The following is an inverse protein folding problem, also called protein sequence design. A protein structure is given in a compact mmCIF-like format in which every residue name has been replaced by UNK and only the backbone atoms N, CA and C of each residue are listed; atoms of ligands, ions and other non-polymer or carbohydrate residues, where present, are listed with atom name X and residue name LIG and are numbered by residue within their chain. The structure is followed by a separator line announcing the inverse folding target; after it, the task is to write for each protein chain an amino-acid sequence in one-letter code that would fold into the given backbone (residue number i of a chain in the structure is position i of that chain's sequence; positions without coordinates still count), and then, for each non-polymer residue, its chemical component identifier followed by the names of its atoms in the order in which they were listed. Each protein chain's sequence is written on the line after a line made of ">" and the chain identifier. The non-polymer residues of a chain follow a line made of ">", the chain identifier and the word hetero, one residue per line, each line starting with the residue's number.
data_IF_892486830465
#
_entry.id   IF_892486830465
#
_cell.length_a   1.000
_cell.length_b   1.000
_cell.length_c   1.000
_cell.angle_alpha   90.00
_cell.angle_beta   90.00
_cell.angle_gamma   90.00
#
_symmetry.space_group_name_H-M   'P 1'
#
loop_
_entity.id
_entity.type
_entity.pdbx_description
1 polymer ?
#
# COMPACT_ATOMS: atom_id res chain seq x y z
N UNK A 1 -3.91 13.50 34.70
CA UNK A 1 -2.48 12.95 34.97
C UNK A 1 -2.66 11.49 34.69
N UNK A 2 -1.71 11.28 33.69
CA UNK A 2 -1.77 10.07 32.43
C UNK A 2 -2.94 9.37 32.04
N UNK A 3 -3.62 8.75 31.20
CA UNK A 3 -2.11 7.95 30.13
C UNK A 3 -2.33 8.76 28.79
N UNK A 4 -0.55 8.94 28.57
CA UNK A 4 -0.86 8.95 26.92
C UNK A 4 -1.15 7.65 26.12
N UNK A 5 -2.06 7.91 25.62
CA UNK A 5 -2.44 6.89 24.16
C UNK A 5 -0.76 6.08 23.68
N UNK A 6 -0.39 5.16 23.73
CA UNK A 6 0.40 4.24 23.30
C UNK A 6 -0.44 3.88 22.28
N UNK A 7 -0.06 4.65 20.78
CA UNK A 7 0.09 4.57 19.93
C UNK A 7 0.96 3.49 19.27
N UNK A 8 0.11 2.09 19.37
CA UNK A 8 0.97 0.98 18.92
C UNK A 8 2.33 0.96 18.10
N UNK A 9 3.77 2.06 17.93
CA UNK A 9 4.28 2.12 16.90
C UNK A 9 5.15 0.68 17.12
N UNK A 10 4.18 -0.31 16.50
CA UNK A 10 5.25 -1.65 16.04
C UNK A 10 6.20 -0.66 15.48
N UNK A 11 7.71 -1.74 15.54
CA UNK A 11 8.86 -1.50 14.74
C UNK A 11 8.76 -2.36 13.60
N UNK A 12 8.60 -1.18 12.46
CA UNK A 12 8.22 -2.20 11.02
C UNK A 12 10.01 -1.49 10.61
N UNK A 13 9.86 -3.04 10.26
CA UNK A 13 11.07 -3.73 10.29
C UNK A 13 11.34 -5.10 9.55
N UNK A 14 11.66 -5.75 8.54
CA UNK A 14 12.91 -5.47 7.79
C UNK A 14 12.46 -6.41 6.75
N UNK A 15 12.39 -5.10 5.15
CA UNK A 15 13.18 -5.35 4.11
C UNK A 15 13.42 -3.81 3.60
N UNK A 16 14.34 -3.32 3.20
CA UNK A 16 14.63 -1.49 2.66
C UNK A 16 15.40 -2.27 1.90
N UNK A 17 14.93 -1.97 0.56
CA UNK A 17 15.65 -2.40 -0.77
C UNK A 17 16.05 -0.74 -1.00
N UNK A 18 17.17 -0.48 -1.10
CA UNK A 18 17.76 1.07 -1.79
C UNK A 18 18.55 0.71 -3.25
N UNK A 19 17.69 1.65 -4.41
CA UNK A 19 18.60 1.40 -5.25
C UNK A 19 18.63 2.77 -5.95
N UNK A 20 19.96 2.55 -6.74
CA UNK A 20 20.27 4.34 -7.28
C UNK A 20 20.46 4.76 -8.67
N UNK A 21 19.28 4.20 -8.74
CA UNK A 21 18.46 4.50 -10.18
C UNK A 21 16.89 4.30 -10.37
N UNK A 22 16.47 4.78 -10.24
CA UNK A 22 14.89 4.25 -10.81
C UNK A 22 14.55 3.85 -12.83
N UNK A 23 15.10 2.38 -11.97
CA UNK A 23 14.90 0.95 -13.25
C UNK A 23 13.52 0.77 -13.48
N UNK A 24 13.56 -0.48 -14.09
CA UNK A 24 12.25 -1.38 -13.66
C UNK A 24 12.24 -1.87 -12.76
N UNK A 25 11.74 -2.91 -12.12
CA UNK A 25 11.30 -3.34 -10.83
C UNK A 25 10.47 -4.13 -10.83
N UNK A 26 10.35 -5.10 -10.08
CA UNK A 26 9.33 -6.07 -9.78
C UNK A 26 8.94 -6.44 -8.42
N UNK A 27 8.05 -6.62 -7.69
CA UNK A 27 7.70 -7.28 -6.33
C UNK A 27 6.70 -7.98 -6.36
N UNK A 28 7.05 -9.13 -5.33
CA UNK A 28 5.90 -9.67 -5.18
C UNK A 28 5.19 -10.00 -3.47
N UNK A 29 4.34 -10.14 -3.00
CA UNK A 29 4.16 -10.69 -1.72
C UNK A 29 2.94 -11.36 -1.62
N UNK A 30 3.37 -11.68 -0.52
CA UNK A 30 1.12 -12.77 0.26
C UNK A 30 1.16 -12.40 0.84
N UNK A 31 -0.19 -11.26 0.65
CA UNK A 31 -0.78 -10.71 2.19
C UNK A 31 -2.08 -11.82 2.84
N UNK A 32 -2.54 -11.56 4.10
CA UNK A 32 -4.04 -11.63 4.15
C UNK A 32 -4.77 -11.01 4.69
N UNK A 33 -5.63 -10.77 5.24
CA UNK A 33 -6.59 -10.29 6.14
C UNK A 33 -8.09 -10.54 7.02
N UNK A 34 -7.37 -10.93 7.44
CA UNK A 34 -8.48 -12.03 8.33
C UNK A 34 -9.74 -10.74 9.46
N UNK A 35 -10.82 -10.66 9.02
CA UNK A 35 -12.20 -9.95 9.22
C UNK A 35 -12.41 -10.50 10.44
N UNK A 36 -12.12 -11.59 11.10
CA UNK A 36 -12.71 -12.05 12.34
C UNK A 36 -14.31 -11.92 12.98
N UNK A 37 -14.84 -12.01 12.20
CA UNK A 37 -16.39 -11.53 12.18
C UNK A 37 -16.52 -9.99 12.77
N UNK A 38 -16.01 -9.22 12.63
CA UNK A 38 -15.60 -7.86 13.44
C UNK A 38 -16.88 -7.27 12.56
N UNK A 39 -17.78 -6.02 13.12
CA UNK A 39 -18.75 -5.76 12.49
C UNK A 39 -17.84 -4.30 11.93
N UNK A 40 -17.18 -3.73 12.11
CA UNK A 40 -15.92 -2.88 11.94
C UNK A 40 -14.48 -3.37 11.36
N UNK A 41 -13.90 -2.30 10.75
CA UNK A 41 -12.45 -2.62 10.02
C UNK A 41 -11.93 -1.66 9.39
N UNK A 42 -10.90 -1.54 9.51
CA UNK A 42 -9.91 -0.53 8.61
C UNK A 42 -8.47 -0.54 9.68
N UNK A 43 -7.50 0.27 8.60
CA UNK A 43 -7.89 1.43 7.97
C UNK A 43 -7.31 0.63 6.16
N UNK A 44 -6.35 -0.10 6.63
CA UNK A 44 -4.93 -0.61 5.27
C UNK A 44 -3.62 -0.92 6.14
N UNK A 45 -3.25 -0.80 4.31
CA UNK A 45 -1.74 -1.00 4.16
C UNK A 45 -1.56 -0.46 2.93
N UNK A 46 -0.01 0.22 2.72
CA UNK A 46 0.27 0.36 1.80
C UNK A 46 1.90 -0.09 1.59
N UNK A 47 2.15 -0.67 -0.14
CA UNK A 47 3.50 -0.66 -0.54
C UNK A 47 4.01 0.91 -1.15
N UNK A 48 4.85 1.35 -0.44
CA UNK A 48 5.63 2.24 -1.18
C UNK A 48 6.68 2.79 -1.27
N UNK A 49 7.16 3.77 -2.17
CA UNK A 49 8.32 4.22 -2.84
C UNK A 49 8.77 5.59 -1.78
N UNK A 50 9.25 5.84 -1.36
CA UNK A 50 9.92 7.32 -0.59
C UNK A 50 11.75 7.79 -0.81
N UNK A 51 11.94 9.09 -0.49
CA UNK A 51 13.70 9.08 -0.35
C UNK A 51 14.15 8.32 0.62
N UNK A 52 15.12 7.95 0.82
CA UNK A 52 15.32 6.91 1.50
C UNK A 52 16.07 8.14 2.87
N UNK A 53 15.31 7.48 4.16
CA UNK A 53 15.21 8.13 5.21
C UNK A 53 14.24 8.88 5.65
N UNK A 54 13.34 8.62 4.41
CA UNK A 54 11.39 9.44 4.74
C UNK A 54 11.32 9.24 6.41
N UNK A 55 10.68 10.42 6.95
CA UNK A 55 10.62 10.15 8.43
C UNK A 55 9.02 9.57 8.25
N UNK A 56 8.39 9.02 9.16
CA UNK A 56 7.01 9.02 9.60
C UNK A 56 6.46 10.34 9.98
N UNK A 57 5.43 10.86 9.15
CA UNK A 57 4.95 12.14 9.67
C UNK A 57 3.95 11.88 11.14
N UNK A 58 4.34 13.24 11.80
CA UNK A 58 3.83 13.42 12.96
C UNK A 58 2.07 13.12 13.06
N UNK A 59 1.41 12.53 13.26
CA UNK A 59 -0.05 12.31 12.92
C UNK A 59 -0.91 11.62 11.98
N UNK A 60 -0.16 10.73 11.54
CA UNK A 60 0.21 10.07 10.52
C UNK A 60 -0.88 8.60 10.35
N UNK A 61 -2.04 8.44 11.63
CA UNK A 61 -2.43 7.34 11.74
C UNK A 61 -4.18 7.30 10.83
N UNK A 62 -4.33 6.58 10.90
CA UNK A 62 -5.86 5.80 9.98
C UNK A 62 -5.90 6.04 8.48
N UNK A 63 -6.86 6.23 7.96
CA UNK A 63 -6.59 6.39 6.71
C UNK A 63 -5.48 6.86 5.97
N UNK A 64 -4.68 8.07 6.54
CA UNK A 64 -3.20 8.63 6.09
C UNK A 64 -2.08 7.44 6.33
N UNK A 65 -2.43 6.44 6.45
CA UNK A 65 -1.19 5.22 5.98
C UNK A 65 -0.31 4.78 6.39
N UNK A 66 0.43 6.04 7.54
CA UNK A 66 1.72 6.47 7.63
C UNK A 66 2.39 7.37 7.15
N UNK A 67 1.76 7.49 5.67
CA UNK A 67 2.79 8.29 4.50
C UNK A 67 2.54 9.95 5.11
N UNK A 68 1.44 10.17 5.20
CA UNK A 68 0.47 11.61 5.35
C UNK A 68 0.40 12.08 6.50
N UNK A 69 0.47 13.87 6.58
CA UNK A 69 -0.13 14.00 7.74
C UNK A 69 -1.60 15.26 7.11
N UNK A 70 -2.04 15.53 8.12
CA UNK A 70 -2.92 16.58 7.74
C UNK A 70 -3.04 17.53 6.72
N UNK A 71 -1.69 18.26 7.15
CA UNK A 71 -0.99 19.45 6.48
C UNK A 71 -0.49 19.13 4.86
N UNK A 72 -0.16 18.56 4.99
CA UNK A 72 0.70 17.57 3.78
C UNK A 72 -0.53 17.84 2.12
N UNK A 73 0.07 18.48 1.00
CA UNK A 73 -0.46 17.99 0.37
C UNK A 73 0.00 17.38 -1.03
N UNK A 74 0.97 17.53 -0.85
CA UNK A 74 2.07 16.92 -1.92
C UNK A 74 3.34 16.99 -1.06
N UNK A 75 3.99 15.15 -1.62
CA UNK A 75 5.00 14.35 -1.05
C UNK A 75 5.62 13.69 -2.16
N UNK A 76 7.18 13.46 -2.66
CA UNK A 76 8.26 13.09 -3.25
C UNK A 76 7.65 11.08 -2.81
N UNK A 77 6.01 10.58 -2.67
CA UNK A 77 6.69 9.50 -2.30
C UNK A 77 5.17 9.07 -3.50
N UNK A 78 5.35 7.65 -3.87
CA UNK A 78 4.56 6.77 -5.00
C UNK A 78 4.10 5.34 -3.93
N UNK A 79 3.01 5.19 -3.35
CA UNK A 79 2.43 4.43 -3.29
C UNK A 79 1.45 3.41 -3.99
N UNK A 80 0.95 2.36 -3.13
CA UNK A 80 0.10 1.50 -3.58
C UNK A 80 -0.64 1.14 -2.70
N UNK A 81 -1.86 1.31 -2.28
CA UNK A 81 -2.85 1.11 -0.98
C UNK A 81 -3.75 0.54 -1.11
N UNK A 82 -4.20 -0.28 0.06
CA UNK A 82 -4.64 -1.50 -0.31
C UNK A 82 -5.85 -1.20 1.22
N UNK A 83 -6.80 -0.24 0.98
CA UNK A 83 -7.87 0.75 1.57
C UNK A 83 -8.90 -0.39 2.03
N UNK A 84 -8.95 -0.61 3.17
CA UNK A 84 -10.22 -1.47 3.85
C UNK A 84 -10.70 -0.08 4.66
N UNK A 85 -11.86 0.31 3.86
CA UNK A 85 -12.68 1.04 4.20
C UNK A 85 -13.81 1.20 5.34
N UNK A 86 -14.20 2.33 6.33
CA UNK A 86 -15.04 1.85 7.49
C UNK A 86 -15.87 1.11 6.97
N UNK A 87 -16.74 0.55 7.32
CA UNK A 87 -18.00 0.48 7.21
C UNK A 87 -18.82 0.71 7.61
N UNK A 88 -18.79 2.07 8.14
CA UNK A 88 -19.84 3.26 8.53
C UNK A 88 -19.28 4.57 7.77
N UNK A 89 -18.28 4.73 6.39
CA UNK A 89 -18.16 6.09 6.09
C UNK A 89 -19.19 5.90 5.19
N UNK A 90 -20.09 6.73 4.92
CA UNK A 90 -20.91 7.45 3.56
C UNK A 90 -20.30 7.80 2.55
N UNK A 91 -18.92 8.47 2.60
CA UNK A 91 -18.29 8.80 1.71
C UNK A 91 -17.41 7.81 0.78
N UNK A 92 -16.58 6.64 1.26
CA UNK A 92 -16.41 5.95 0.72
C UNK A 92 -16.91 4.48 1.24
N UNK A 93 -18.26 3.86 0.88
CA UNK A 93 -18.45 2.49 1.37
C UNK A 93 -17.56 1.26 0.41
N UNK A 94 -16.73 1.56 -0.37
CA UNK A 94 -16.18 0.89 -0.88
C UNK A 94 -14.24 0.40 -0.52
N UNK A 95 -13.77 -0.69 -0.21
CA UNK A 95 -13.07 -0.65 -0.21
C UNK A 95 -12.38 -0.83 -1.49
N UNK A 96 -11.17 -0.51 -1.80
CA UNK A 96 -10.47 0.16 -2.63
C UNK A 96 -8.81 -0.08 -2.74
N UNK A 97 -8.30 -0.66 -3.92
CA UNK A 97 -6.95 -0.68 -4.57
C UNK A 97 -6.67 0.55 -5.23
N UNK A 98 -5.81 1.48 -4.95
CA UNK A 98 -5.37 2.34 -5.50
C UNK A 98 -3.96 2.93 -6.08
N UNK A 99 -3.45 3.30 -6.80
CA UNK A 99 -2.08 4.17 -7.53
C UNK A 99 -2.35 5.15 -7.09
N UNK A 100 -1.13 5.89 -6.12
CA UNK A 100 -1.23 7.41 -5.71
C UNK A 100 0.22 7.80 -6.09
N UNK A 101 0.16 8.50 -6.57
CA UNK A 101 1.33 9.47 -7.27
C UNK A 101 1.54 11.17 -6.55
N UNK A 102 2.37 11.36 -5.53
CA UNK A 102 2.80 12.29 -5.01
C UNK A 102 1.62 13.05 -4.29
N UNK A 103 0.89 12.12 -3.86
CA UNK A 103 -0.37 12.87 -3.05
C UNK A 103 -1.06 11.55 -2.27
N UNK A 104 -2.22 11.86 -1.26
CA UNK A 104 -2.93 10.97 -1.12
C UNK A 104 -4.28 10.84 -1.73
N UNK A 105 -3.88 11.48 -3.14
CA UNK A 105 -5.34 11.26 -3.80
C UNK A 105 -5.08 10.25 -5.17
N UNK A 106 -5.69 9.19 -5.35
CA UNK A 106 -5.79 8.36 -6.23
C UNK A 106 -5.47 8.98 -7.87
N UNK A 107 -4.20 8.66 -8.41
CA UNK A 107 -4.09 8.56 -9.71
C UNK A 107 -4.88 7.75 -10.59
N UNK A 108 -5.30 6.20 -10.35
CA UNK A 108 -6.08 5.26 -10.79
C UNK A 108 -6.20 4.41 -8.96
N UNK A 109 -7.70 3.91 -9.37
CA UNK A 109 -7.99 3.13 -8.40
C UNK A 109 -9.05 1.98 -9.50
N UNK A 110 -9.10 1.03 -8.05
CA UNK A 110 -10.33 -0.36 -8.83
C UNK A 110 -11.28 -0.71 -7.18
N UNK A 111 -12.76 -0.31 -7.51
CA UNK A 111 -13.03 -1.39 -6.49
C UNK A 111 -12.41 -2.87 -5.97
N UNK A 112 -12.28 -2.97 -4.19
CA UNK A 112 -11.66 -4.24 -4.04
C UNK A 112 -12.44 -4.80 -2.83
N UNK A 113 -12.67 -5.72 -3.24
CA UNK A 113 -14.03 -6.30 -1.97
C UNK A 113 -13.11 -7.08 -1.37
N UNK A 114 -12.11 -6.70 -0.14
CA UNK A 114 -11.29 -8.01 0.34
C UNK A 114 -12.31 -8.79 1.51
N UNK A 115 -13.65 -8.28 2.18
CA UNK A 115 -14.38 -9.57 2.67
C UNK A 115 -14.90 -10.04 2.37
N UNK A 116 -15.29 -10.22 0.18
CA UNK A 116 -15.71 -11.98 -0.26
C UNK A 116 -14.28 -13.11 -0.20
N UNK A 117 -13.22 -12.28 0.38
CA UNK A 117 -11.80 -13.50 0.12
C UNK A 117 -11.47 -13.21 2.15
N UNK A 118 -12.29 -13.10 3.29
CA UNK A 118 -11.96 -13.01 4.49
C UNK A 118 -11.31 -14.33 4.46
N UNK A 119 -10.00 -14.24 5.53
CA UNK A 119 -8.32 -15.51 6.20
C UNK A 119 -7.98 -15.66 4.76
N UNK A 120 -8.57 -15.50 3.47
CA UNK A 120 -7.73 -15.99 2.23
C UNK A 120 -6.53 -15.16 1.93
N UNK A 121 -5.42 -15.85 1.51
CA UNK A 121 -3.88 -15.16 1.24
C UNK A 121 -4.39 -14.42 -0.28
N UNK A 122 -3.72 -13.47 -0.39
CA UNK A 122 -3.57 -12.96 -1.60
C UNK A 122 -1.95 -12.47 -2.37
N UNK A 123 -2.06 -13.33 -3.56
CA UNK A 123 -0.46 -13.14 -3.97
C UNK A 123 -0.66 -11.75 -4.70
N UNK A 124 0.35 -11.06 -4.39
CA UNK A 124 -0.02 -9.34 -5.03
C UNK A 124 1.54 -9.07 -6.04
N UNK A 125 1.49 -8.80 -7.34
CA UNK A 125 2.57 -8.42 -7.93
C UNK A 125 2.48 -7.03 -8.28
N UNK A 126 3.20 -6.34 -8.10
CA UNK A 126 3.75 -4.70 -8.69
C UNK A 126 4.88 -4.89 -9.21
N UNK A 127 4.66 -3.97 -10.66
CA UNK A 127 6.06 -4.03 -11.61
C UNK A 127 6.23 -2.24 -11.93
N UNK A 128 7.08 -2.10 -12.23
CA UNK A 128 7.05 -0.88 -12.63
C UNK A 128 7.91 -1.30 -14.29
N UNK A 129 7.70 -0.83 -15.44
CA UNK A 129 8.37 -0.75 -16.78
C UNK A 129 9.33 0.74 -17.22
N UNK A 130 10.12 0.91 -16.66
CA UNK A 130 10.88 1.77 -17.16
C UNK A 130 10.67 2.41 -18.38
N UNK A 131 11.39 1.46 -19.42
CA UNK A 131 10.36 2.16 -20.46
C UNK A 131 9.38 2.52 -21.35
N UNK A 132 8.08 1.89 -20.97
CA UNK A 132 6.71 1.88 -21.42
C UNK A 132 6.17 2.72 -20.18
N UNK A 133 6.58 3.63 -19.12
CA UNK A 133 6.64 4.39 -18.04
C UNK A 133 5.54 3.72 -17.36
N UNK A 134 4.89 2.21 -16.88
CA UNK A 134 3.86 1.86 -16.69
C UNK A 134 4.00 1.53 -15.07
N UNK A 135 3.34 1.81 -14.30
CA UNK A 135 3.33 1.57 -12.66
C UNK A 135 2.03 0.48 -12.64
N UNK A 136 2.24 -0.90 -12.95
CA UNK A 136 1.03 -1.46 -12.70
C UNK A 136 1.07 -2.62 -11.16
N UNK A 137 -0.12 -2.87 -10.88
CA UNK A 137 -0.34 -4.03 -9.68
C UNK A 137 -1.35 -4.67 -10.14
N UNK A 138 -1.39 -6.38 -10.27
CA UNK A 138 -2.17 -7.52 -10.00
C UNK A 138 -2.41 -8.01 -8.86
N UNK A 139 -3.27 -9.10 -8.52
CA UNK A 139 -3.37 -9.82 -7.62
C UNK A 139 -4.06 -11.28 -7.73
N UNK A 140 -4.10 -12.05 -7.25
CA UNK A 140 -4.75 -13.27 -7.01
C UNK A 140 -5.00 -14.16 -5.61
N UNK A 141 -6.46 -14.24 -5.58
CA UNK A 141 -6.59 -15.02 -4.47
C UNK A 141 -7.03 -16.72 -4.50
N UNK A 142 -5.64 -17.53 -3.65
CA UNK A 142 -5.14 -18.32 -3.36
C UNK A 142 -6.77 -19.82 -3.26
N UNK A 143 -7.43 -19.46 -2.57
CA UNK A 143 -9.07 -20.11 -2.84
C UNK A 143 -9.95 -19.46 -2.66
N UNK A 144 -9.99 -18.41 -2.83
CA UNK A 144 -11.76 -17.86 -3.32
C UNK A 144 -11.60 -16.58 -4.39
N UNK A 145 -10.33 -17.03 -5.39
CA UNK A 145 -10.47 -16.00 -6.41
C UNK A 145 -11.31 -16.06 -7.35
N UNK A 146 -12.11 -15.42 -8.37
CA UNK A 146 -12.98 -15.97 -8.79
C UNK A 146 -12.61 -15.13 -11.10
N UNK A 147 -12.75 -16.02 -12.04
CA UNK A 147 -12.17 -15.17 -13.02
C UNK A 147 -13.14 -14.08 -13.61
N UNK A 148 -13.42 -13.79 -12.54
CA UNK A 148 -14.80 -12.42 -13.24
C UNK A 148 -14.56 -11.70 -12.61
N UNK A 149 -13.27 -11.52 -11.42
CA UNK A 149 -12.91 -10.46 -10.80
C UNK A 149 -11.58 -9.80 -11.50
N UNK A 150 -11.89 -8.14 -11.71
CA UNK A 150 -10.61 -7.25 -12.29
C UNK A 150 -9.45 -6.91 -11.49
N UNK A 151 -8.58 -8.18 -11.24
CA UNK A 151 -7.43 -8.14 -9.91
C UNK A 151 -6.20 -7.46 -11.01
N UNK A 152 -6.41 -6.10 -11.61
CA UNK A 152 -5.59 -5.67 -12.69
C UNK A 152 -5.73 -3.97 -12.53
N UNK A 153 -4.71 -3.08 -12.27
CA UNK A 153 -4.67 -1.91 -11.88
C UNK A 153 -3.03 -1.31 -12.95
N UNK A 154 -3.28 -0.42 -13.30
CA UNK A 154 -2.18 0.17 -14.20
C UNK A 154 -1.97 1.89 -14.32
N UNK A 155 -0.74 2.42 -13.96
CA UNK A 155 -0.62 3.95 -14.35
C UNK A 155 0.23 4.38 -14.99
N UNK A 156 0.35 5.39 -15.77
CA UNK A 156 1.15 5.59 -16.90
C UNK A 156 2.06 6.64 -16.41
N UNK A 157 3.33 6.57 -15.30
CA UNK A 157 3.82 7.88 -14.73
C UNK A 157 5.73 7.60 -15.14
N UNK A 158 6.52 8.61 -15.33
CA UNK A 158 7.44 8.78 -14.76
C UNK A 158 7.71 8.89 -14.00
N UNK A 159 8.65 7.84 -13.34
CA UNK A 159 8.58 7.90 -11.54
C UNK A 159 9.83 9.13 -11.26
N UNK A 160 10.48 9.32 -12.31
CA UNK A 160 11.83 10.24 -12.40
C UNK A 160 11.41 11.60 -11.88
N UNK A 161 9.52 11.65 -12.34
CA UNK A 161 9.59 13.30 -12.01
C UNK A 161 9.19 13.55 -10.72
N UNK A 162 8.84 12.11 -10.17
CA UNK A 162 8.12 12.28 -8.79
C UNK A 162 9.12 12.14 -7.46
N UNK A 163 9.85 11.27 -7.67
CA UNK A 163 11.12 10.72 -6.83
C UNK A 163 12.48 10.62 -7.21
N UNK A 164 13.46 10.94 -6.13
CA UNK A 164 14.90 11.15 -6.23
C UNK A 164 15.50 10.15 -6.56
N UNK A 165 16.43 10.16 -7.03
CA UNK A 165 17.53 9.03 -7.30
C UNK A 165 17.24 7.88 -6.58
N UNK A 166 17.54 7.86 -5.21
CA UNK A 166 17.38 6.91 -4.26
C UNK A 166 16.10 7.12 -3.62
N UNK A 167 15.71 6.04 -3.83
CA UNK A 167 14.95 5.66 -2.93
C UNK A 167 15.02 4.24 -1.61
N UNK A 168 13.63 4.50 -0.89
CA UNK A 168 13.53 3.29 -0.46
C UNK A 168 12.35 2.66 -0.47
N UNK A 169 12.14 1.45 -0.53
CA UNK A 169 10.68 1.02 -0.92
C UNK A 169 10.25 0.05 0.51
N UNK A 170 8.99 -0.42 1.05
CA UNK A 170 8.70 -0.66 2.16
C UNK A 170 7.33 -1.05 1.79
N UNK A 171 6.54 -1.23 3.43
CA UNK A 171 5.19 -1.43 3.93
C UNK A 171 5.28 -0.65 4.90
N UNK A 172 4.06 -0.33 5.13
CA UNK A 172 3.15 0.79 6.04
C UNK A 172 1.56 0.17 6.18
N UNK A 173 1.33 0.36 7.43
CA UNK A 173 -0.29 -0.27 7.52
C UNK A 173 -0.43 0.53 9.01
N UNK A 174 -1.88 0.96 9.02
CA UNK A 174 -2.22 1.83 10.38
C UNK A 174 -3.67 0.88 11.05
N UNK A 175 -3.18 0.65 12.11
CA UNK A 175 -4.80 0.21 12.71
C UNK A 175 -5.05 1.15 13.78
N UNK A 176 -6.17 2.06 12.78
CA UNK A 176 -7.08 2.50 13.55
C UNK A 176 -7.69 2.40 14.86
N UNK A 177 -8.96 2.42 15.53
CA UNK A 177 -9.70 2.21 16.46
C UNK A 177 -10.23 0.36 16.08
N UNK A 178 -9.85 0.41 15.03
CA UNK A 178 -10.65 -0.98 14.70
C UNK A 178 -9.19 -1.89 14.24
N UNK A 179 -9.45 -2.88 15.37
CA UNK A 179 -8.08 -4.12 15.10
C UNK A 179 -8.06 -4.94 13.75
N UNK A 180 -7.44 -4.60 12.91
CA UNK A 180 -7.31 -5.49 11.50
C UNK A 180 -5.44 -5.04 11.48
N UNK A 181 -4.89 -5.76 11.22
CA UNK A 181 -3.41 -6.43 11.16
C UNK A 181 -3.24 -7.05 10.06
N UNK A 182 -3.15 -6.20 8.52
CA UNK A 182 -2.48 -6.95 7.48
C UNK A 182 -1.28 -8.10 7.75
N UNK A 183 -1.45 -9.21 7.83
CA UNK A 183 -0.39 -9.76 7.80
C UNK A 183 0.00 -10.16 6.51
N UNK A 184 1.44 -9.89 6.13
CA UNK A 184 2.46 -10.14 5.01
C UNK A 184 3.38 -11.09 5.69
N UNK A 185 2.73 -12.78 4.74
CA UNK A 185 3.65 -13.76 5.38
C UNK A 185 4.76 -14.18 4.08
N UNK A 186 4.97 -13.27 3.33
CA UNK A 186 6.35 -13.46 1.72
C UNK A 186 6.17 -11.86 1.55
N UNK A 187 7.76 -11.64 1.38
CA UNK A 187 8.01 -10.65 0.30
C UNK A 187 9.33 -10.77 -0.12
N UNK A 188 8.81 -10.97 -1.47
CA UNK A 188 10.41 -11.09 -2.55
C UNK A 188 10.33 -9.55 -3.82
N UNK A 189 11.41 -9.21 -3.74
CA UNK A 189 11.70 -8.28 -4.34
C UNK A 189 13.05 -8.00 -5.72
N UNK A 190 13.05 -8.14 -6.83
CA UNK A 190 13.67 -7.52 -7.91
C UNK A 190 13.96 -6.58 -8.37
N UNK A 191 14.97 -6.13 -8.93
CA UNK A 191 15.35 -5.01 -9.34
C UNK A 191 15.87 -5.72 -11.02
N UNK A 192 15.17 -5.41 -11.96
CA UNK A 192 15.82 -5.44 -13.61
C UNK A 192 16.80 -4.09 -13.98
N UNK A 193 18.58 -4.02 -14.02
CA UNK A 193 18.49 -3.60 -14.64
C UNK A 193 18.53 -3.79 -16.08
N UNK A 194 17.67 -3.09 -16.85
CA UNK A 194 17.57 -3.04 -18.34
C UNK A 194 18.96 -2.16 -18.33
N UNK A 195 19.84 -3.24 -19.20
CA UNK A 195 21.17 -2.89 -20.02
C UNK A 195 20.74 -1.92 -21.38
#
# INVERSE_FOLDING_TARGET
>A
MEEPHRQIEREMQTHLQTTSQLTSFSTHFTSQFDFHNAISYGDGFAFFLAPVGWPIPPNSGSSLLGLYNSNTQSLPIIHIEFQIGLNNDVYSPYQHMGININSSSFSNSTPWDATLHNGDFADVWISYDSKTKDLSVSWEYQRTGSPVENNFLSYKADLSDALPQRVMFGFTSTTGVYSLSPFISVWEFDTSLSI
#
